data_IF_191822232737
#
_entry.id   IF_191822232737
#
_cell.length_a   1.000
_cell.length_b   1.000
_cell.length_c   1.000
_cell.angle_alpha   90.00
_cell.angle_beta   90.00
_cell.angle_gamma   90.00
#
_symmetry.space_group_name_H-M   'P 1'
#
loop_
_entity.id
_entity.type
_entity.pdbx_description
1 polymer ?
#
# COMPACT_ATOMS: atom_id res chain seq x y z
N UNK A 1 17.05 -42.83 72.37
CA UNK A 1 18.43 -43.15 72.35
C UNK A 1 18.55 -42.75 71.06
N UNK A 2 19.73 -41.80 70.68
CA UNK A 2 19.93 -41.41 68.84
C UNK A 2 20.46 -42.25 68.39
N UNK A 3 20.17 -42.47 67.10
CA UNK A 3 21.29 -42.68 65.66
C UNK A 3 20.69 -41.69 64.55
N UNK A 4 21.16 -40.83 63.79
CA UNK A 4 21.24 -40.32 62.56
C UNK A 4 21.53 -41.05 61.52
N UNK A 5 21.58 -41.22 60.29
CA UNK A 5 21.94 -40.52 59.08
C UNK A 5 20.99 -41.20 58.32
N UNK A 6 21.27 -40.84 57.15
CA UNK A 6 21.81 -39.93 56.13
C UNK A 6 20.95 -39.87 54.71
N UNK A 7 20.40 -38.86 54.10
CA UNK A 7 20.45 -38.40 52.66
C UNK A 7 20.52 -39.69 51.80
N UNK A 8 19.28 -39.68 50.93
CA UNK A 8 19.84 -39.07 49.84
C UNK A 8 18.40 -38.82 48.74
N UNK A 9 18.91 -37.47 47.81
CA UNK A 9 18.17 -36.82 47.29
C UNK A 9 17.74 -37.81 45.84
N UNK A 10 16.70 -37.95 45.29
CA UNK A 10 16.01 -38.18 44.18
C UNK A 10 14.65 -37.75 43.89
N UNK A 11 14.72 -36.02 43.49
CA UNK A 11 13.66 -35.84 42.58
C UNK A 11 13.69 -35.70 41.49
N UNK A 12 12.29 -36.82 40.87
CA UNK A 12 12.29 -36.70 39.56
C UNK A 12 11.76 -35.23 38.96
N UNK A 13 12.67 -33.91 38.71
CA UNK A 13 12.27 -32.81 37.97
C UNK A 13 12.03 -33.86 36.62
N UNK A 14 10.73 -33.91 36.69
CA UNK A 14 9.65 -33.88 35.00
C UNK A 14 9.70 -32.80 34.51
N UNK A 15 10.80 -32.29 33.84
CA UNK A 15 11.06 -31.06 33.21
C UNK A 15 9.79 -31.78 31.60
N UNK A 16 8.68 -31.13 32.22
CA UNK A 16 7.47 -30.64 31.36
C UNK A 16 8.05 -29.71 30.02
N UNK A 17 8.07 -30.22 28.83
CA UNK A 17 8.44 -29.50 27.53
C UNK A 17 8.26 -28.53 27.94
N UNK A 18 8.78 -27.58 27.69
CA UNK A 18 8.38 -26.01 27.29
C UNK A 18 7.53 -25.72 25.88
N UNK A 19 6.19 -26.07 26.35
CA UNK A 19 5.59 -25.80 24.61
C UNK A 19 6.14 -24.19 24.30
N UNK A 20 6.92 -24.21 23.29
CA UNK A 20 7.33 -23.09 22.72
C UNK A 20 5.63 -22.69 21.87
N UNK A 21 5.14 -22.06 22.72
CA UNK A 21 3.98 -21.72 21.90
C UNK A 21 4.51 -20.14 20.77
N UNK A 22 4.92 -21.15 19.81
CA UNK A 22 5.08 -20.29 18.50
C UNK A 22 4.30 -18.82 18.57
N UNK A 23 4.53 -18.13 19.33
CA UNK A 23 4.16 -16.72 18.86
C UNK A 23 4.14 -16.73 17.52
N UNK A 24 3.27 -17.44 16.78
CA UNK A 24 2.57 -16.89 15.11
C UNK A 24 3.01 -15.26 15.46
N UNK A 25 3.91 -14.91 14.91
CA UNK A 25 4.06 -13.78 14.13
C UNK A 25 2.51 -13.84 13.22
N UNK A 26 1.91 -13.38 13.97
CA UNK A 26 0.37 -12.68 13.20
C UNK A 26 1.26 -11.32 13.29
N UNK A 27 1.33 -11.18 11.89
CA UNK A 27 2.40 -9.90 11.87
C UNK A 27 1.45 -9.25 11.60
N UNK A 28 0.64 -8.79 12.70
CA UNK A 28 -0.34 -7.14 12.76
C UNK A 28 0.45 -6.21 12.09
N UNK A 29 0.76 -6.56 11.09
CA UNK A 29 1.32 -5.32 10.06
C UNK A 29 -0.46 -4.66 9.84
N UNK A 30 -0.37 -3.38 10.77
CA UNK A 30 -1.15 -2.46 10.76
C UNK A 30 -0.90 -2.30 9.13
N UNK A 31 -1.42 -2.64 8.23
CA UNK A 31 -1.47 -2.14 6.55
C UNK A 31 -1.01 -0.71 6.88
N UNK A 32 -0.39 0.15 6.79
CA UNK A 32 -0.21 1.76 7.12
C UNK A 32 -0.90 1.71 5.69
N UNK A 33 -1.87 2.75 6.06
CA UNK A 33 -2.87 2.94 5.05
C UNK A 33 -1.92 4.58 4.06
N UNK A 34 -2.57 4.37 2.91
CA UNK A 34 -1.66 5.48 2.12
C UNK A 34 -2.50 6.56 1.58
N UNK A 35 -2.63 7.67 1.43
CA UNK A 35 -3.48 8.89 1.45
C UNK A 35 -2.25 9.14 -0.18
N UNK A 36 -3.63 9.01 -0.86
CA UNK A 36 -3.40 9.85 -2.30
C UNK A 36 -2.40 11.17 -2.73
N UNK A 37 -2.72 11.38 -1.27
CA UNK A 37 -2.15 13.32 -1.45
C UNK A 37 -0.81 13.13 -0.81
N UNK A 38 -0.09 11.79 -0.47
CA UNK A 38 1.30 11.96 -0.50
C UNK A 38 1.60 10.66 -1.58
N UNK A 39 1.20 10.74 -2.56
CA UNK A 39 1.90 10.18 -3.20
C UNK A 39 2.39 11.24 -4.15
N UNK A 40 3.35 11.32 -4.56
CA UNK A 40 3.98 12.21 -5.82
C UNK A 40 4.06 11.73 -6.87
N UNK A 41 3.10 12.12 -8.07
CA UNK A 41 2.36 12.27 -9.22
C UNK A 41 3.49 12.97 -10.45
N UNK A 42 3.91 12.01 -11.28
CA UNK A 42 4.63 12.66 -11.96
C UNK A 42 4.36 13.09 -12.92
N UNK A 43 4.69 14.66 -13.30
CA UNK A 43 3.99 15.27 -14.36
C UNK A 43 3.11 14.96 -15.96
N UNK A 44 1.69 15.16 -15.91
CA UNK A 44 1.06 14.71 -16.92
C UNK A 44 1.23 15.93 -17.76
N UNK A 45 1.49 15.74 -19.28
CA UNK A 45 1.16 16.67 -20.73
C UNK A 45 -0.12 16.17 -21.93
N UNK A 46 -0.25 17.27 -22.12
CA UNK A 46 -1.12 17.43 -23.51
C UNK A 46 -0.40 16.25 -24.65
N UNK A 47 -1.28 15.66 -25.39
CA UNK A 47 -1.19 14.73 -26.44
C UNK A 47 -0.70 13.13 -26.22
N UNK A 48 -0.75 12.93 -24.98
CA UNK A 48 -0.30 11.77 -23.98
C UNK A 48 -2.17 10.83 -23.87
N UNK A 49 -1.84 9.90 -24.65
CA UNK A 49 -3.21 9.09 -24.99
C UNK A 49 -3.53 8.64 -23.36
N UNK A 50 -4.78 8.48 -23.31
CA UNK A 50 -5.46 7.77 -22.20
C UNK A 50 -5.20 6.59 -21.45
N UNK A 51 -4.78 5.49 -21.96
CA UNK A 51 -3.72 4.34 -21.77
C UNK A 51 -2.33 5.06 -21.16
N UNK A 52 -1.67 6.07 -21.64
CA UNK A 52 -0.05 5.94 -21.02
C UNK A 52 -0.39 7.01 -20.05
N UNK A 53 -1.55 7.81 -19.54
CA UNK A 53 -2.32 8.44 -18.35
C UNK A 53 -2.33 7.83 -17.17
N UNK A 54 -3.39 6.59 -17.80
CA UNK A 54 -3.51 5.79 -16.62
C UNK A 54 -2.60 4.71 -16.21
N UNK A 55 -1.58 3.99 -16.90
CA UNK A 55 -0.31 3.23 -16.54
C UNK A 55 0.59 4.48 -15.72
N UNK A 56 1.16 5.58 -16.08
CA UNK A 56 1.74 6.73 -14.96
C UNK A 56 1.50 6.64 -13.91
N UNK A 57 -0.07 6.66 -13.67
CA UNK A 57 -0.77 7.22 -12.41
C UNK A 57 -0.56 5.48 -11.86
N UNK A 58 -0.59 5.08 -12.54
CA UNK A 58 -0.57 3.58 -11.73
C UNK A 58 1.09 3.23 -11.52
N UNK A 59 1.97 3.51 -11.98
CA UNK A 59 3.01 3.27 -11.75
C UNK A 59 3.77 4.28 -10.84
N UNK A 60 3.16 5.41 -10.52
CA UNK A 60 4.03 6.37 -9.58
C UNK A 60 3.08 6.18 -8.18
N UNK A 61 1.79 5.25 -8.31
CA UNK A 61 1.01 4.79 -6.94
C UNK A 61 2.23 3.48 -6.62
N UNK A 62 2.08 2.52 -7.27
CA UNK A 62 2.70 1.55 -7.23
C UNK A 62 4.19 1.45 -6.80
N UNK A 63 4.82 2.74 -7.41
CA UNK A 63 6.15 3.01 -6.76
C UNK A 63 6.17 3.70 -5.42
N UNK A 64 5.40 3.98 -4.77
CA UNK A 64 5.20 4.41 -3.63
C UNK A 64 5.10 3.30 -2.45
N UNK A 65 4.29 2.57 -2.69
CA UNK A 65 3.76 1.48 -1.90
C UNK A 65 5.35 0.79 -1.67
N UNK A 66 6.12 0.50 -2.85
CA UNK A 66 7.32 0.02 -2.48
C UNK A 66 8.66 0.68 -1.81
N UNK A 67 8.60 1.74 -2.21
CA UNK A 67 8.82 2.97 -1.90
C UNK A 67 8.96 2.75 0.17
N UNK A 68 7.79 2.25 0.39
CA UNK A 68 7.03 2.28 1.74
C UNK A 68 7.48 0.70 2.24
N UNK A 69 8.14 -0.18 1.28
CA UNK A 69 8.54 -1.70 1.79
C UNK A 69 6.94 -2.37 2.26
N UNK A 70 5.47 -1.58 1.67
CA UNK A 70 4.20 -2.37 1.73
C UNK A 70 4.08 -3.11 0.42
N UNK A 71 3.26 -4.09 0.55
CA UNK A 71 2.07 -5.06 -0.80
C UNK A 71 2.25 -4.55 -1.61
N UNK A 72 2.19 -4.18 -2.82
CA UNK A 72 1.80 -3.45 -3.86
C UNK A 72 0.20 -3.84 -4.43
N UNK A 73 -0.66 -2.84 -3.96
CA UNK A 73 -2.48 -3.65 -4.26
C UNK A 73 -2.61 -3.89 -5.37
N UNK A 74 -3.38 -4.97 -5.76
CA UNK A 74 -4.04 -5.07 -6.85
C UNK A 74 -4.90 -3.60 -7.34
N UNK A 75 -4.66 -2.83 -7.58
CA UNK A 75 -5.00 -1.18 -7.97
C UNK A 75 -6.59 -0.67 -8.82
N UNK A 76 -6.37 -2.62 -9.91
CA UNK A 76 -7.71 -2.88 -10.61
C UNK A 76 -9.50 -1.71 -9.80
N UNK A 77 -9.38 -2.27 -8.28
CA UNK A 77 -10.24 -1.92 -7.71
C UNK A 77 -10.55 -0.89 -6.34
N UNK A 78 -8.79 -0.70 -5.91
CA UNK A 78 -8.68 0.47 -4.89
C UNK A 78 -8.89 2.07 -5.16
N UNK A 79 -8.76 2.33 -6.82
CA UNK A 79 -9.22 3.67 -6.69
C UNK A 79 -9.72 3.99 -7.80
N UNK A 80 -10.13 4.93 -8.24
CA UNK A 80 -10.91 5.40 -9.57
C UNK A 80 -10.05 6.56 -10.25
N UNK A 81 -10.19 6.85 -11.78
CA UNK A 81 -9.63 7.85 -12.35
C UNK A 81 -10.67 8.82 -12.99
N UNK A 82 -11.20 9.82 -12.67
CA UNK A 82 -11.98 10.75 -13.51
C UNK A 82 -11.12 11.85 -13.89
N UNK A 83 -11.97 12.08 -15.02
CA UNK A 83 -11.52 13.23 -15.72
C UNK A 83 -12.31 14.30 -15.90
N UNK A 84 -11.70 15.63 -16.11
CA UNK A 84 -12.92 16.73 -16.28
C UNK A 84 -13.17 16.74 -18.03
N UNK A 85 -14.75 17.24 -18.07
CA UNK A 85 -15.59 17.42 -19.26
C UNK A 85 -14.40 17.73 -20.23
N UNK A 86 -14.82 17.21 -21.14
CA UNK A 86 -13.67 17.98 -22.46
C UNK A 86 -12.20 17.18 -22.29
N UNK A 87 -12.20 16.56 -21.25
CA UNK A 87 -10.38 16.03 -21.14
C UNK A 87 -10.08 15.58 -22.16
N UNK A 88 -10.40 14.97 -23.05
CA UNK A 88 -9.80 14.09 -24.01
C UNK A 88 -9.82 14.34 -25.45
N UNK A 89 -9.53 14.56 -26.47
CA UNK A 89 -9.82 14.40 -28.06
C UNK A 89 -10.62 13.73 -28.36
N UNK A 90 -10.88 13.27 -29.64
CA UNK A 90 -12.21 12.53 -30.19
C UNK A 90 -10.58 11.34 -30.60
N UNK A 91 -9.31 11.42 -30.59
CA UNK A 91 -8.56 10.54 -30.77
C UNK A 91 -8.31 10.06 -29.17
N UNK A 92 -8.58 10.27 -28.28
CA UNK A 92 -8.17 10.04 -26.82
C UNK A 92 -7.24 10.68 -26.41
N UNK A 93 -6.95 11.70 -26.57
CA UNK A 93 -5.17 12.31 -25.86
C UNK A 93 -5.99 13.43 -25.28
N UNK A 94 -5.32 13.26 -24.01
CA UNK A 94 -5.38 14.04 -22.98
C UNK A 94 -5.08 15.95 -23.42
N UNK A 95 -6.36 16.78 -22.89
CA UNK A 95 -6.07 18.38 -23.50
C UNK A 95 -5.00 19.17 -22.43
N UNK A 96 -4.25 20.21 -22.92
CA UNK A 96 -3.97 21.05 -21.85
C UNK A 96 -5.28 21.22 -21.01
N UNK A 97 -5.11 21.57 -19.50
CA UNK A 97 -5.64 22.29 -18.75
C UNK A 97 -6.96 21.28 -17.94
N UNK A 98 -6.53 20.07 -18.49
CA UNK A 98 -8.06 18.99 -18.33
C UNK A 98 -7.42 18.37 -16.49
N UNK A 99 -8.39 18.19 -15.70
CA UNK A 99 -8.28 18.28 -14.36
C UNK A 99 -8.42 16.24 -14.65
N UNK A 100 -7.41 16.02 -13.74
CA UNK A 100 -7.68 14.71 -14.01
C UNK A 100 -7.74 14.54 -12.22
N UNK A 101 -8.95 13.71 -11.62
CA UNK A 101 -8.73 13.37 -9.82
C UNK A 101 -8.98 11.74 -10.14
N UNK A 102 -7.96 11.52 -8.87
CA UNK A 102 -7.53 9.83 -8.46
C UNK A 102 -8.33 9.82 -7.04
N UNK A 103 -9.19 9.13 -6.83
CA UNK A 103 -10.25 8.83 -5.97
C UNK A 103 -9.67 7.56 -5.32
N UNK A 104 -9.52 7.15 -3.78
CA UNK A 104 -9.34 5.87 -3.30
C UNK A 104 -10.67 5.25 -3.36
N UNK A 105 -11.33 4.19 -3.45
CA UNK A 105 -12.14 3.36 -3.77
C UNK A 105 -12.78 3.20 -1.88
N UNK A 106 -14.27 3.64 -1.50
CA UNK A 106 -14.62 3.36 -0.32
C UNK A 106 -14.67 1.78 0.55
N UNK A 107 -13.99 1.19 -0.49
CA UNK A 107 -13.64 -0.46 0.04
C UNK A 107 -12.59 -0.48 0.39
N UNK A 108 -11.49 0.23 0.16
CA UNK A 108 -10.15 0.19 -0.12
C UNK A 108 -9.92 -0.05 1.34
N UNK A 109 -9.18 -0.52 2.07
CA UNK A 109 -8.17 -1.21 2.99
C UNK A 109 -6.90 0.01 2.99
N UNK A 110 -6.57 -0.03 1.86
CA UNK A 110 -5.21 0.74 1.50
C UNK A 110 -5.20 1.78 1.30
N UNK A 111 -5.78 1.99 0.40
CA UNK A 111 -6.02 3.64 0.06
C UNK A 111 -6.55 4.26 0.51
N UNK A 112 -6.36 5.76 0.83
CA UNK A 112 -7.49 7.03 1.02
C UNK A 112 -7.42 8.19 0.17
N UNK A 113 -8.54 8.89 0.62
CA UNK A 113 -8.23 10.30 0.17
C UNK A 113 -8.04 10.63 -1.40
N UNK A 114 -7.94 11.67 -1.97
CA UNK A 114 -8.15 11.98 -3.49
C UNK A 114 -7.33 12.52 -3.68
N UNK A 115 -6.72 12.57 -5.13
CA UNK A 115 -5.53 13.63 -5.68
C UNK A 115 -6.04 14.24 -6.77
N UNK A 116 -5.83 15.58 -7.40
CA UNK A 116 -5.96 16.26 -8.70
C UNK A 116 -4.92 16.28 -9.53
N UNK A 117 -4.31 16.36 -10.93
CA UNK A 117 -3.32 17.13 -11.30
C UNK A 117 -3.92 17.50 -12.32
N UNK A 118 -3.36 18.63 -12.41
CA UNK A 118 -3.64 19.31 -14.36
C UNK A 118 -2.57 19.15 -15.13
N UNK A 119 -2.80 19.27 -16.24
CA UNK A 119 -2.70 18.64 -17.76
C UNK A 119 -2.07 19.78 -17.67
N UNK A 120 -0.37 19.33 -18.33
CA UNK A 120 0.34 20.68 -18.67
C UNK A 120 1.02 20.83 -19.87
N UNK A 121 1.13 21.79 -20.87
CA UNK A 121 1.38 21.65 -21.58
C UNK A 121 2.67 21.31 -21.88
N UNK A 122 3.29 20.29 -23.16
CA UNK A 122 4.17 20.04 -23.07
C UNK A 122 5.61 20.94 -22.96
N UNK A 123 6.86 20.37 -22.50
CA UNK A 123 7.87 21.02 -22.42
C UNK A 123 8.48 20.97 -23.69
N UNK A 124 8.86 22.18 -24.48
CA UNK A 124 9.54 22.21 -25.87
C UNK A 124 10.80 21.99 -25.69
#
# INVERSE_FOLDING_TARGET
>A
MKRILKFFSLIPTIASPIVVTSCDLTTNFRQTKVYLEMVEFSEIYNNSSKASVEENIFSDISQFFRNLNIEVPDLDTDYSIGYSEGAFTSDNTIVTGAIITIKSSPTSDRLLGQNKITVLKERW
#
